data_IF_939481741892
#
_entry.id   IF_939481741892
#
_cell.length_a   1.000
_cell.length_b   1.000
_cell.length_c   1.000
_cell.angle_alpha   90.00
_cell.angle_beta   90.00
_cell.angle_gamma   90.00
#
_symmetry.space_group_name_H-M   'P 1'
#
loop_
_entity.id
_entity.type
_entity.pdbx_description
1 polymer ?
#
# COMPACT_ATOMS: atom_id res chain seq x y z
N UNK A 1 -14.46 -76.32 42.85
CA UNK A 1 -14.87 -75.20 41.91
C UNK A 1 -13.62 -74.29 41.45
N UNK A 2 -12.95 -75.02 39.84
CA UNK A 2 -11.81 -74.01 39.80
C UNK A 2 -12.63 -72.47 39.23
N UNK A 3 -11.68 -71.39 39.71
CA UNK A 3 -11.65 -69.95 38.78
C UNK A 3 -12.06 -70.01 37.43
N UNK A 4 -13.47 -69.32 37.63
CA UNK A 4 -13.86 -68.57 35.84
C UNK A 4 -12.36 -68.26 35.44
N UNK A 5 -12.29 -68.33 33.87
CA UNK A 5 -11.23 -68.00 32.85
C UNK A 5 -11.13 -66.07 32.98
N UNK A 6 -10.51 -65.48 34.00
CA UNK A 6 -10.53 -64.10 33.73
C UNK A 6 -10.28 -63.19 32.43
N UNK A 7 -11.31 -62.38 31.81
CA UNK A 7 -11.52 -62.26 30.30
C UNK A 7 -10.21 -61.49 29.99
N UNK A 8 -9.45 -62.31 28.91
CA UNK A 8 -8.48 -61.79 28.42
C UNK A 8 -8.61 -60.17 28.27
N UNK A 9 -7.35 -59.35 28.88
CA UNK A 9 -7.79 -57.86 28.72
C UNK A 9 -7.78 -57.37 27.20
N UNK A 10 -8.23 -56.42 26.69
CA UNK A 10 -8.64 -55.95 25.43
C UNK A 10 -7.13 -55.49 25.15
N UNK A 11 -6.70 -55.75 23.84
CA UNK A 11 -5.94 -54.85 23.64
C UNK A 11 -5.76 -54.16 23.50
N UNK A 12 -5.39 -53.20 24.14
CA UNK A 12 -5.53 -50.77 23.71
C UNK A 12 -4.96 -50.56 23.86
N UNK A 13 -4.47 -49.70 22.84
CA UNK A 13 -3.43 -48.73 22.56
C UNK A 13 -3.70 -47.34 22.41
N UNK A 14 -3.46 -46.98 22.98
CA UNK A 14 -3.43 -44.74 23.21
C UNK A 14 -2.44 -44.35 22.94
N UNK A 15 -2.18 -43.35 22.19
CA UNK A 15 -0.85 -42.74 21.63
C UNK A 15 -1.63 -41.41 20.99
N UNK A 16 -0.11 -40.84 21.35
CA UNK A 16 -0.51 -39.09 20.70
C UNK A 16 0.44 -39.08 19.63
N UNK A 17 -0.48 -38.56 18.62
CA UNK A 17 0.30 -38.43 17.22
C UNK A 17 0.19 -36.93 16.91
N UNK A 18 1.05 -36.67 15.81
CA UNK A 18 0.88 -35.31 15.36
C UNK A 18 0.88 -35.38 13.79
N UNK A 19 -0.61 -35.45 13.28
CA UNK A 19 -0.33 -35.53 11.71
C UNK A 19 -0.98 -34.22 11.19
N UNK A 20 -0.57 -34.23 9.84
CA UNK A 20 0.00 -32.77 9.34
C UNK A 20 0.03 -31.46 10.20
N UNK A 21 0.73 -31.41 11.20
CA UNK A 21 1.30 -30.43 12.32
C UNK A 21 -0.17 -30.01 13.41
N UNK A 22 -1.28 -31.00 13.68
CA UNK A 22 -2.33 -30.91 14.59
C UNK A 22 -1.65 -32.50 15.18
N UNK A 23 -2.56 -31.89 16.12
CA UNK A 23 -1.85 -32.89 17.49
C UNK A 23 -3.18 -33.88 17.88
N UNK A 24 -3.59 -35.30 17.58
CA UNK A 24 -4.23 -36.36 18.02
C UNK A 24 -4.31 -37.29 18.67
N UNK A 25 -5.16 -37.94 19.34
CA UNK A 25 -5.13 -39.12 20.57
C UNK A 25 -5.45 -39.82 20.18
N UNK A 26 -5.22 -41.02 19.54
CA UNK A 26 -5.43 -42.26 18.73
C UNK A 26 -5.79 -43.33 19.53
N UNK A 27 -6.76 -44.20 19.77
CA UNK A 27 -7.47 -44.97 20.94
C UNK A 27 -7.74 -46.07 19.75
N UNK A 28 -6.86 -47.04 19.68
CA UNK A 28 -7.49 -48.63 19.21
C UNK A 28 -7.77 -50.00 20.15
N UNK A 29 -8.48 -50.07 19.97
CA UNK A 29 -9.10 -51.36 20.84
C UNK A 29 -9.33 -52.49 19.76
N UNK A 30 -9.40 -53.57 20.39
CA UNK A 30 -9.89 -55.18 19.83
C UNK A 30 -10.45 -55.98 20.56
N UNK A 31 -11.91 -56.04 20.56
CA UNK A 31 -12.67 -56.81 21.22
C UNK A 31 -12.77 -58.47 21.07
N UNK A 32 -13.03 -59.16 21.74
CA UNK A 32 -13.00 -61.15 21.76
C UNK A 32 -13.86 -61.05 20.02
N UNK A 33 -14.97 -60.61 19.86
CA UNK A 33 -15.54 -60.72 19.04
C UNK A 33 -14.59 -60.39 17.31
N UNK A 34 -13.78 -59.78 17.79
CA UNK A 34 -12.71 -59.75 16.53
C UNK A 34 -13.36 -58.30 16.04
N UNK A 35 -13.77 -57.36 16.23
CA UNK A 35 -14.08 -56.04 16.20
C UNK A 35 -12.83 -55.08 16.51
N UNK A 36 -12.05 -53.99 15.69
CA UNK A 36 -11.72 -53.47 15.64
C UNK A 36 -12.29 -51.53 15.73
N UNK A 37 -12.07 -51.24 17.45
CA UNK A 37 -12.51 -50.14 17.47
C UNK A 37 -11.31 -49.30 17.39
N UNK A 38 -11.73 -47.87 16.72
CA UNK A 38 -10.67 -46.70 16.24
C UNK A 38 -11.34 -45.79 16.95
N UNK A 39 -10.71 -44.54 17.43
CA UNK A 39 -11.61 -43.82 18.02
C UNK A 39 -10.33 -42.66 17.92
N UNK A 40 -10.20 -41.29 17.43
CA UNK A 40 -9.31 -40.27 17.05
C UNK A 40 -10.14 -39.41 17.74
N UNK A 41 -9.16 -38.21 18.50
CA UNK A 41 -9.57 -36.98 19.21
C UNK A 41 -8.75 -36.19 18.66
N UNK A 42 -8.89 -34.88 18.28
CA UNK A 42 -8.13 -33.56 18.32
C UNK A 42 -8.11 -32.51 19.22
N UNK A 43 -6.68 -32.64 19.93
CA UNK A 43 -6.60 -32.36 20.64
C UNK A 43 -6.88 -30.70 21.27
N UNK A 44 -6.76 -29.83 19.80
CA UNK A 44 -7.29 -28.68 19.70
C UNK A 44 -8.46 -28.33 20.54
N UNK A 45 -9.59 -28.42 19.32
CA UNK A 45 -10.86 -28.29 19.56
C UNK A 45 -11.90 -29.74 20.81
N UNK A 46 -11.09 -30.40 20.58
CA UNK A 46 -11.93 -32.38 21.22
C UNK A 46 -13.05 -32.64 20.31
N UNK A 47 -12.32 -32.43 18.65
CA UNK A 47 -13.51 -33.20 17.97
C UNK A 47 -13.22 -34.65 17.74
N UNK A 48 -14.29 -35.42 17.39
CA UNK A 48 -13.57 -36.66 17.64
C UNK A 48 -14.63 -37.90 16.25
N UNK A 49 -13.66 -38.60 15.94
CA UNK A 49 -14.27 -39.28 15.16
C UNK A 49 -13.69 -41.08 15.66
N UNK A 50 -14.89 -41.84 15.08
CA UNK A 50 -15.03 -43.05 16.02
C UNK A 50 -15.41 -44.27 14.76
N UNK A 51 -15.12 -45.63 14.48
CA UNK A 51 -15.13 -46.44 13.39
C UNK A 51 -15.13 -47.68 14.15
N UNK A 52 -15.61 -48.46 13.91
CA UNK A 52 -15.86 -49.86 14.25
C UNK A 52 -15.94 -50.57 13.48
N UNK A 53 -15.22 -51.65 12.83
CA UNK A 53 -14.66 -52.00 11.40
C UNK A 53 -14.59 -53.86 12.41
N UNK A 54 -15.34 -54.49 11.87
CA UNK A 54 -15.00 -56.49 11.79
C UNK A 54 -14.52 -56.64 10.94
N UNK A 55 -13.52 -57.94 11.83
CA UNK A 55 -12.99 -59.02 11.04
C UNK A 55 -12.95 -59.15 9.71
N UNK A 56 -14.10 -59.36 8.80
CA UNK A 56 -14.50 -59.43 7.47
C UNK A 56 -14.29 -58.28 6.69
N UNK A 57 -14.78 -57.36 7.34
CA UNK A 57 -14.48 -56.09 6.55
C UNK A 57 -12.96 -55.72 6.31
N UNK A 58 -11.88 -55.55 7.58
CA UNK A 58 -11.00 -55.73 7.65
C UNK A 58 -10.59 -56.36 5.95
N UNK A 59 -10.09 -57.41 6.00
CA UNK A 59 -9.88 -58.63 5.49
C UNK A 59 -10.18 -58.39 3.89
N UNK A 60 -11.28 -57.88 3.72
CA UNK A 60 -11.92 -57.53 2.47
C UNK A 60 -11.33 -56.04 1.88
N UNK A 61 -11.29 -55.15 3.51
CA UNK A 61 -10.21 -54.17 2.67
C UNK A 61 -9.23 -54.57 2.06
N UNK A 62 -8.67 -54.96 2.84
CA UNK A 62 -6.98 -55.59 2.89
C UNK A 62 -7.15 -56.55 0.81
N UNK A 63 -7.70 -57.53 1.02
CA UNK A 63 -8.34 -57.80 -0.45
C UNK A 63 -8.34 -57.01 -1.85
N UNK A 64 -9.08 -56.25 -1.67
CA UNK A 64 -9.07 -55.26 -2.21
C UNK A 64 -8.01 -54.22 -2.90
N UNK A 65 -7.59 -54.06 -1.97
CA UNK A 65 -5.91 -53.20 -2.16
C UNK A 65 -4.59 -54.18 -2.90
N UNK A 66 -5.45 -55.56 -3.21
CA UNK A 66 -4.13 -56.28 -3.73
C UNK A 66 -3.53 -56.91 -2.57
N UNK A 67 -3.36 -56.84 -1.50
CA UNK A 67 -2.42 -57.08 -0.69
C UNK A 67 -3.40 -57.93 1.07
N UNK A 68 -3.28 -58.88 0.79
CA UNK A 68 -4.23 -59.48 1.89
C UNK A 68 -4.06 -59.51 3.15
N UNK A 69 -4.35 -59.14 4.18
CA UNK A 69 -3.90 -59.16 5.40
C UNK A 69 -4.65 -59.71 6.68
N UNK A 70 -4.78 -60.82 7.51
CA UNK A 70 -5.76 -61.59 8.30
C UNK A 70 -5.74 -60.48 9.21
N UNK A 71 -6.84 -60.54 9.97
CA UNK A 71 -7.44 -59.39 11.08
C UNK A 71 -6.00 -59.30 12.25
N UNK A 72 -5.86 -59.96 12.80
CA UNK A 72 -4.50 -60.46 13.84
C UNK A 72 -3.78 -59.54 13.36
N UNK A 73 -3.17 -59.18 11.77
CA UNK A 73 -2.16 -59.55 11.16
C UNK A 73 -2.44 -57.90 11.13
N UNK A 74 -2.82 -57.26 10.90
CA UNK A 74 -3.33 -55.96 10.33
C UNK A 74 -3.49 -54.77 11.73
N UNK A 75 -4.06 -56.15 12.71
CA UNK A 75 -4.15 -55.08 13.89
C UNK A 75 -3.09 -55.16 14.60
N UNK A 76 -2.38 -55.99 14.66
CA UNK A 76 -0.64 -55.96 15.08
C UNK A 76 0.16 -54.95 14.72
N UNK A 77 -0.08 -54.85 12.89
CA UNK A 77 0.52 -53.44 12.02
C UNK A 77 -0.07 -52.03 12.40
N UNK A 78 -1.11 -52.29 12.97
CA UNK A 78 -1.68 -50.90 12.98
C UNK A 78 -0.84 -50.39 14.54
N UNK A 79 -1.02 -51.30 15.26
CA UNK A 79 -0.67 -51.16 16.76
C UNK A 79 0.49 -50.58 16.80
N UNK A 80 1.78 -51.45 15.87
CA UNK A 80 2.96 -51.26 15.48
C UNK A 80 3.45 -49.67 14.81
N UNK A 81 2.10 -49.14 13.95
CA UNK A 81 2.43 -47.87 13.39
C UNK A 81 1.99 -46.69 14.25
N UNK A 82 0.93 -47.19 14.95
CA UNK A 82 0.44 -45.85 16.32
C UNK A 82 2.14 -45.51 17.21
N UNK A 83 2.75 -46.57 17.31
CA UNK A 83 3.78 -46.61 18.27
C UNK A 83 4.91 -46.57 17.54
N UNK A 84 4.96 -46.05 16.29
CA UNK A 84 6.39 -45.71 15.66
C UNK A 84 7.20 -46.71 16.12
N UNK A 85 6.96 -48.55 16.20
CA UNK A 85 7.58 -49.28 16.45
C UNK A 85 8.57 -50.06 15.08
N UNK A 86 7.81 -49.62 13.90
CA UNK A 86 8.09 -50.61 12.72
C UNK A 86 8.06 -49.32 11.41
N UNK A 87 9.79 -49.53 10.96
CA UNK A 87 9.84 -48.57 9.86
C UNK A 87 9.05 -49.04 8.19
N UNK A 88 8.61 -50.02 8.38
CA UNK A 88 7.84 -50.61 7.34
C UNK A 88 5.88 -50.25 7.07
N UNK A 89 5.32 -49.75 8.49
CA UNK A 89 4.10 -49.58 8.53
C UNK A 89 4.18 -48.07 9.73
N UNK A 90 3.05 -47.53 8.65
CA UNK A 90 2.88 -46.28 9.11
C UNK A 90 1.81 -45.78 8.92
N UNK A 91 0.96 -45.15 9.99
CA UNK A 91 -0.32 -44.63 9.82
C UNK A 91 0.14 -42.70 9.95
N UNK A 92 -1.53 -42.31 8.78
CA UNK A 92 -1.37 -40.72 8.51
C UNK A 92 -3.21 -40.62 9.12
N UNK A 93 -3.43 -39.52 8.86
CA UNK A 93 -5.07 -38.95 9.17
C UNK A 93 -5.50 -38.13 8.13
N UNK A 94 -6.35 -38.69 6.79
CA UNK A 94 -6.56 -37.61 6.12
C UNK A 94 -7.95 -36.98 5.94
N UNK A 95 -7.88 -35.48 5.56
CA UNK A 95 -9.38 -35.60 5.19
C UNK A 95 -9.89 -35.81 3.90
N UNK A 96 -11.34 -35.62 3.80
CA UNK A 96 -12.29 -35.76 2.40
C UNK A 96 -11.23 -34.82 1.63
N UNK A 97 -10.90 -33.31 2.01
CA UNK A 97 -10.29 -32.65 1.08
C UNK A 97 -8.86 -32.96 0.67
N UNK A 98 -7.91 -33.40 1.86
CA UNK A 98 -6.37 -34.15 1.53
C UNK A 98 -7.04 -35.37 0.28
N UNK A 99 -7.72 -35.85 0.30
CA UNK A 99 -8.09 -37.40 -0.36
C UNK A 99 -8.59 -36.38 -2.13
N UNK A 100 -8.94 -35.41 -2.34
CA UNK A 100 -9.31 -34.53 -3.40
C UNK A 100 -8.07 -34.21 -3.80
N UNK A 101 -7.07 -33.61 -2.84
CA UNK A 101 -5.47 -32.84 -3.46
C UNK A 101 -5.04 -34.08 -4.15
N UNK A 102 -4.91 -35.47 -3.55
CA UNK A 102 -4.17 -36.23 -3.65
C UNK A 102 -4.41 -37.23 -5.01
N UNK A 103 -5.99 -37.02 -5.27
CA UNK A 103 -6.37 -37.30 -6.58
C UNK A 103 -6.22 -36.64 -7.46
N UNK A 104 -6.51 -35.40 -7.97
CA UNK A 104 -6.11 -33.95 -8.55
C UNK A 104 -5.02 -34.08 -8.96
N UNK A 105 -3.84 -34.44 -8.14
CA UNK A 105 -2.09 -34.68 -8.49
C UNK A 105 -2.38 -35.55 -9.04
N UNK A 106 -2.67 -37.08 -8.88
CA UNK A 106 -2.40 -38.12 -9.51
C UNK A 106 -2.88 -38.28 -11.23
N UNK A 107 -3.99 -37.71 -10.86
CA UNK A 107 -4.95 -37.26 -12.43
C UNK A 107 -5.08 -36.17 -13.29
N UNK A 108 -4.34 -35.06 -13.10
CA UNK A 108 -4.51 -33.67 -13.66
C UNK A 108 -6.03 -33.33 -14.15
N UNK A 109 -6.68 -34.19 -13.75
CA UNK A 109 -8.11 -33.68 -13.97
C UNK A 109 -8.61 -32.96 -12.90
N UNK A 110 -9.21 -31.89 -13.19
CA UNK A 110 -10.08 -30.96 -11.93
C UNK A 110 -11.28 -31.81 -11.03
N UNK A 111 -11.22 -30.87 -9.78
CA UNK A 111 -11.88 -31.44 -8.78
C UNK A 111 -13.21 -31.57 -9.08
N UNK A 112 -14.16 -32.98 -8.85
CA UNK A 112 -15.41 -32.41 -8.69
C UNK A 112 -15.89 -32.17 -7.78
N UNK A 113 -16.22 -30.70 -7.51
CA UNK A 113 -16.83 -30.05 -6.26
C UNK A 113 -18.31 -30.75 -6.35
N UNK A 114 -18.27 -31.54 -4.74
CA UNK A 114 -19.11 -32.32 -4.03
C UNK A 114 -19.23 -31.40 -2.80
N UNK A 115 -20.56 -30.75 -2.99
CA UNK A 115 -20.66 -29.06 -2.30
C UNK A 115 -21.21 -29.73 -0.44
N UNK A 116 -21.02 -30.98 -0.42
CA UNK A 116 -20.89 -31.58 1.26
C UNK A 116 -19.51 -31.91 1.99
N UNK A 117 -19.49 -30.68 3.12
CA UNK A 117 -18.64 -30.57 3.50
C UNK A 117 -18.66 -32.46 4.98
N UNK A 118 -18.15 -33.20 4.72
CA UNK A 118 -18.46 -34.47 5.14
C UNK A 118 -16.90 -34.03 6.07
N UNK A 119 -17.61 -33.73 7.55
CA UNK A 119 -16.54 -34.02 8.88
C UNK A 119 -15.99 -35.40 8.61
N UNK A 120 -15.93 -36.54 7.82
CA UNK A 120 -15.35 -37.77 7.51
C UNK A 120 -13.78 -37.53 7.86
N UNK A 121 -13.18 -38.61 8.53
CA UNK A 121 -11.59 -38.73 8.24
C UNK A 121 -11.28 -39.85 7.98
N UNK A 122 -10.12 -39.94 6.88
CA UNK A 122 -9.92 -41.46 6.58
C UNK A 122 -7.95 -41.53 7.77
N UNK A 123 -8.21 -42.75 8.26
CA UNK A 123 -6.91 -43.57 9.21
C UNK A 123 -6.14 -44.12 7.91
N UNK A 124 -5.72 -44.11 7.22
CA UNK A 124 -4.82 -44.64 6.26
C UNK A 124 -3.72 -45.41 6.94
N UNK A 125 -3.62 -46.63 6.71
CA UNK A 125 -2.64 -47.24 7.25
C UNK A 125 -2.04 -48.04 6.05
N UNK A 126 -0.46 -47.29 6.05
CA UNK A 126 0.71 -47.43 4.44
C UNK A 126 1.52 -48.54 5.75
N UNK A 127 1.57 -49.68 4.42
CA UNK A 127 2.76 -51.24 4.35
C UNK A 127 3.57 -50.72 3.30
N UNK A 128 4.61 -50.28 3.56
CA UNK A 128 5.65 -49.69 2.63
C UNK A 128 7.12 -50.84 2.83
N UNK A 129 6.99 -51.59 1.92
CA UNK A 129 8.12 -52.14 1.80
C UNK A 129 9.49 -52.08 0.80
N UNK A 130 10.50 -52.95 0.61
CA UNK A 130 11.34 -52.68 -0.95
C UNK A 130 10.61 -52.14 -2.14
N UNK A 131 9.63 -52.81 -2.36
CA UNK A 131 9.04 -52.63 -3.77
C UNK A 131 7.81 -52.62 -3.78
N UNK A 132 6.95 -52.57 -2.86
CA UNK A 132 5.34 -52.25 -2.71
C UNK A 132 4.95 -50.91 -1.86
N UNK A 133 4.34 -50.53 -2.02
CA UNK A 133 3.87 -49.51 -0.95
C UNK A 133 1.79 -49.90 -1.32
N UNK A 134 1.26 -50.14 0.03
CA UNK A 134 -0.21 -50.29 0.02
C UNK A 134 -0.83 -49.59 0.80
N UNK A 135 -1.71 -48.73 0.66
CA UNK A 135 -2.82 -47.96 1.54
C UNK A 135 -3.71 -48.84 1.98
N UNK A 136 -3.86 -49.09 2.99
CA UNK A 136 -5.70 -49.41 3.93
C UNK A 136 -6.14 -48.22 4.82
N UNK A 137 -7.43 -47.91 4.16
CA UNK A 137 -7.91 -46.90 4.46
C UNK A 137 -9.16 -47.05 5.25
N UNK A 138 -8.98 -46.68 6.36
CA UNK A 138 -10.14 -46.94 7.44
C UNK A 138 -11.26 -45.41 7.57
N UNK A 139 -12.19 -45.35 6.86
CA UNK A 139 -13.32 -44.43 7.40
C UNK A 139 -13.65 -44.63 8.87
N UNK A 140 -13.83 -42.99 9.42
CA UNK A 140 -13.91 -42.47 10.35
C UNK A 140 -14.91 -41.71 10.40
N UNK A 141 -16.37 -42.19 11.05
CA UNK A 141 -17.25 -41.15 11.52
C UNK A 141 -17.24 -39.87 12.24
N UNK A 142 -17.58 -38.56 11.52
CA UNK A 142 -17.66 -37.56 13.15
C UNK A 142 -18.50 -38.08 14.40
N UNK A 143 -18.47 -37.91 15.24
CA UNK A 143 -18.69 -38.19 16.94
C UNK A 143 -19.03 -37.04 17.73
N UNK A 144 -20.75 -36.87 17.04
CA UNK A 144 -21.61 -35.63 17.07
C UNK A 144 -22.28 -35.82 18.85
N UNK A 145 -22.07 -36.94 19.12
CA UNK A 145 -22.43 -37.07 20.39
C UNK A 145 -22.21 -38.20 20.99
N UNK A 146 -20.83 -37.83 21.95
CA UNK A 146 -20.10 -39.01 22.84
C UNK A 146 -20.82 -39.21 24.31
N UNK A 147 -21.03 -40.62 24.60
CA UNK A 147 -21.65 -40.81 25.85
C UNK A 147 -21.42 -40.54 26.93
N UNK A 148 -21.69 -40.57 27.94
CA UNK A 148 -21.02 -39.82 29.35
C UNK A 148 -20.06 -40.38 29.64
N UNK A 149 -20.03 -41.87 29.93
CA UNK A 149 -18.59 -42.25 30.46
C UNK A 149 -17.28 -41.68 29.61
N UNK A 150 -16.68 -41.07 28.20
CA UNK A 150 -16.27 -40.86 27.30
C UNK A 150 -15.74 -38.98 28.19
N UNK A 151 -16.90 -38.35 28.06
CA UNK A 151 -16.88 -37.05 28.65
C UNK A 151 -16.33 -37.03 30.11
N UNK A 152 -16.83 -38.33 30.77
CA UNK A 152 -16.20 -38.02 32.38
C UNK A 152 -15.00 -38.54 32.27
N UNK A 153 -14.14 -39.30 31.00
CA UNK A 153 -12.33 -39.55 31.13
C UNK A 153 -12.11 -38.21 30.89
N UNK A 154 -12.44 -37.68 29.67
CA UNK A 154 -12.17 -36.31 29.43
C UNK A 154 -11.96 -35.52 30.30
N UNK A 155 -13.27 -34.96 30.90
CA UNK A 155 -12.95 -34.68 32.23
C UNK A 155 -12.10 -34.20 33.19
N UNK A 156 -11.57 -36.31 33.98
CA UNK A 156 -10.60 -36.65 34.47
C UNK A 156 -9.23 -35.86 33.86
N UNK A 157 -8.87 -36.42 32.62
CA UNK A 157 -7.77 -35.90 32.08
C UNK A 157 -7.61 -34.47 32.06
N UNK A 158 -8.44 -33.80 31.85
CA UNK A 158 -8.22 -31.89 31.66
C UNK A 158 -7.90 -31.78 33.39
N UNK A 159 -8.85 -32.23 34.16
CA UNK A 159 -8.18 -32.28 35.63
C UNK A 159 -6.84 -32.49 36.10
N UNK A 160 -6.71 -33.63 35.48
CA UNK A 160 -5.62 -34.47 35.78
C UNK A 160 -4.08 -33.25 35.17
N UNK A 161 -4.27 -33.03 34.13
CA UNK A 161 -3.84 -31.89 33.41
C UNK A 161 -3.49 -30.60 33.89
N UNK A 162 -4.70 -30.00 34.10
CA UNK A 162 -4.40 -28.84 34.81
C UNK A 162 -4.42 -28.90 36.26
N UNK A 163 -4.32 -29.63 37.24
CA UNK A 163 -3.44 -30.11 38.53
C UNK A 163 -2.13 -30.00 37.66
N UNK A 164 -1.50 -31.09 36.81
CA UNK A 164 -0.41 -30.88 36.93
C UNK A 164 0.35 -29.40 36.18
N UNK A 165 -0.65 -28.93 35.26
CA UNK A 165 -0.59 -27.26 35.15
C UNK A 165 -0.03 -26.15 35.81
N UNK A 166 -1.30 -26.84 36.99
CA UNK A 166 -1.27 -25.78 38.65
C UNK A 166 -0.06 -26.14 39.38
N UNK A 167 0.50 -27.21 39.46
CA UNK A 167 1.52 -27.78 40.11
C UNK A 167 2.77 -27.35 39.69
N UNK A 168 2.99 -27.30 38.00
CA UNK A 168 3.86 -26.40 37.40
C UNK A 168 4.65 -25.29 37.41
N UNK A 169 3.25 -24.84 37.40
CA UNK A 169 3.66 -22.95 37.64
C UNK A 169 4.14 -23.24 38.97
N UNK A 170 5.03 -22.32 39.40
CA UNK A 170 5.30 -21.66 40.21
C UNK A 170 3.98 -21.55 41.05
N UNK A 171 3.78 -21.46 42.43
CA UNK A 171 3.10 -21.22 43.40
C UNK A 171 2.42 -19.78 42.69
N UNK A 172 0.84 -19.50 43.09
CA UNK A 172 0.94 -17.92 42.75
C UNK A 172 1.35 -17.35 43.70
N UNK A 173 2.26 -16.16 43.28
CA UNK A 173 3.19 -15.79 43.88
C UNK A 173 2.41 -15.01 45.05
N UNK A 174 2.85 -15.76 46.37
CA UNK A 174 3.20 -15.01 47.46
C UNK A 174 4.23 -13.58 47.27
N UNK A 175 4.04 -12.66 46.22
CA UNK A 175 4.02 -12.07 45.90
C UNK A 175 4.93 -11.19 47.29
N UNK A 176 6.12 -11.32 47.67
CA UNK A 176 6.45 -10.74 48.78
C UNK A 176 5.85 -9.09 48.67
N UNK A 177 5.43 -8.41 49.61
CA UNK A 177 4.00 -7.88 49.72
C UNK A 177 5.19 -6.44 48.82
N UNK A 178 5.77 -6.64 49.68
CA UNK A 178 6.99 -5.40 49.21
C UNK A 178 7.23 -5.53 48.15
N UNK A 179 7.58 -6.47 46.86
CA UNK A 179 7.92 -6.81 45.61
C UNK A 179 6.70 -5.78 44.76
N UNK A 180 5.58 -6.13 45.39
CA UNK A 180 4.30 -5.82 44.16
C UNK A 180 4.33 -4.38 44.82
N UNK A 181 4.64 -4.03 46.06
CA UNK A 181 4.61 -2.58 46.49
C UNK A 181 5.72 -1.58 45.39
N UNK A 182 6.77 -2.36 45.31
CA UNK A 182 8.13 -1.51 45.09
C UNK A 182 7.29 -1.70 43.48
N UNK A 183 7.21 -2.65 42.79
CA UNK A 183 6.87 -2.00 41.11
C UNK A 183 5.58 -1.16 41.19
N UNK A 184 4.71 -1.60 42.05
CA UNK A 184 3.66 0.12 41.72
C UNK A 184 4.11 1.14 42.61
N UNK A 185 4.97 1.44 43.28
CA UNK A 185 6.04 2.45 43.32
C UNK A 185 6.79 2.75 42.08
N UNK A 186 7.46 2.03 41.76
CA UNK A 186 8.46 2.36 40.30
C UNK A 186 6.86 2.62 39.25
N UNK A 187 6.13 1.97 38.75
CA UNK A 187 4.82 2.43 38.18
C UNK A 187 4.77 3.58 37.98
N UNK A 188 4.41 4.20 39.36
CA UNK A 188 3.47 5.51 39.98
C UNK A 188 4.90 6.99 39.24
N UNK A 189 6.18 6.30 39.56
CA UNK A 189 7.27 7.27 39.64
C UNK A 189 7.52 7.54 37.64
N UNK A 190 7.42 6.10 37.19
CA UNK A 190 7.21 6.11 35.72
C UNK A 190 6.16 6.85 35.24
N UNK A 191 5.04 6.83 35.74
CA UNK A 191 4.12 7.37 35.18
C UNK A 191 4.22 9.40 35.43
N UNK A 192 4.44 9.26 36.50
CA UNK A 192 5.08 10.58 36.68
C UNK A 192 5.89 11.06 35.98
N UNK A 193 7.01 10.80 35.69
CA UNK A 193 8.21 10.84 34.77
C UNK A 193 7.32 11.08 32.78
N UNK A 194 6.97 10.24 32.86
CA UNK A 194 5.88 10.07 31.42
C UNK A 194 4.97 11.38 31.13
N UNK A 195 4.36 11.57 32.44
CA UNK A 195 3.43 12.42 32.40
C UNK A 195 3.97 14.05 32.25
N UNK A 196 5.19 13.84 32.99
CA UNK A 196 6.37 15.41 32.78
C UNK A 196 6.56 15.55 31.55
N UNK A 197 7.11 14.36 31.02
CA UNK A 197 8.06 14.39 29.37
C UNK A 197 6.83 15.09 28.42
N UNK A 198 5.09 14.36 28.65
CA UNK A 198 4.51 15.06 27.27
C UNK A 198 4.02 16.37 27.96
N UNK A 199 4.07 17.04 28.78
CA UNK A 199 4.13 18.15 29.44
C UNK A 199 5.07 18.64 28.36
N UNK A 200 6.44 19.05 28.64
CA UNK A 200 7.58 19.63 28.40
C UNK A 200 7.34 19.20 26.54
N UNK A 201 7.01 18.14 26.31
CA UNK A 201 6.78 18.15 24.82
C UNK A 201 5.67 18.59 23.95
N UNK A 202 4.31 19.29 24.77
CA UNK A 202 3.31 20.22 24.68
C UNK A 202 4.11 21.49 24.46
N UNK A 203 4.64 22.08 25.50
CA UNK A 203 5.68 23.10 25.52
C UNK A 203 6.41 23.41 24.76
N UNK A 204 7.31 22.22 24.25
CA UNK A 204 8.40 22.85 23.43
C UNK A 204 7.53 22.58 21.77
N UNK A 205 6.18 22.01 21.61
CA UNK A 205 5.46 22.30 20.34
C UNK A 205 4.99 23.74 20.49
N UNK A 206 4.75 24.35 21.75
CA UNK A 206 3.88 25.47 21.47
C UNK A 206 5.33 26.29 20.97
N UNK A 207 6.37 26.12 21.50
CA UNK A 207 7.35 27.07 21.67
C UNK A 207 7.79 27.19 20.05
N UNK A 208 8.01 26.03 18.91
CA UNK A 208 8.03 25.48 18.32
C UNK A 208 7.14 26.13 17.26
N UNK A 209 6.14 26.73 17.11
CA UNK A 209 5.21 27.03 16.84
C UNK A 209 5.41 28.52 16.57
N UNK A 210 5.69 29.23 17.77
CA UNK A 210 5.88 30.85 17.78
C UNK A 210 7.29 30.64 16.98
N UNK A 211 8.19 30.29 16.90
CA UNK A 211 9.66 30.49 16.26
C UNK A 211 9.23 30.25 14.90
N UNK A 212 8.26 29.02 14.39
CA UNK A 212 7.84 28.71 12.85
C UNK A 212 6.94 30.47 12.30
N UNK A 213 6.07 30.57 13.40
CA UNK A 213 5.04 31.83 12.90
C UNK A 213 6.18 33.62 12.97
N UNK A 214 7.36 33.29 13.22
CA UNK A 214 8.42 34.40 13.73
C UNK A 214 9.42 33.75 12.26
N UNK A 215 9.72 32.74 12.01
CA UNK A 215 10.19 32.69 10.81
C UNK A 215 9.44 32.97 9.49
N UNK A 216 8.05 32.88 9.29
CA UNK A 216 7.08 33.20 8.36
C UNK A 216 7.08 34.57 8.61
N UNK A 217 6.73 35.37 9.49
CA UNK A 217 7.01 36.74 9.01
C UNK A 217 8.41 37.58 8.94
N UNK A 218 9.32 36.76 9.37
CA UNK A 218 10.93 37.34 8.77
C UNK A 218 10.82 36.93 7.13
N UNK A 219 10.52 35.92 7.06
CA UNK A 219 10.40 35.41 5.59
C UNK A 219 9.43 36.35 4.65
N UNK A 220 8.46 36.74 5.32
CA UNK A 220 7.22 37.63 4.38
C UNK A 220 8.08 39.32 4.26
N UNK A 221 9.04 39.98 5.13
CA UNK A 221 9.82 40.88 5.36
C UNK A 221 10.52 41.12 4.76
N UNK A 222 11.20 39.91 4.23
CA UNK A 222 12.72 39.54 3.05
C UNK A 222 12.09 39.40 2.36
N UNK A 223 10.64 38.98 1.37
CA UNK A 223 10.22 39.11 0.20
C UNK A 223 9.52 40.32 -0.17
N UNK A 224 9.21 40.94 0.65
CA UNK A 224 8.70 42.48 0.76
C UNK A 224 9.78 43.25 0.59
N UNK A 225 10.76 43.65 0.89
CA UNK A 225 12.62 44.04 1.00
C UNK A 225 13.11 44.08 -0.54
N UNK A 226 12.87 42.30 -0.64
CA UNK A 226 13.59 42.42 -1.87
C UNK A 226 12.92 42.40 -3.42
N UNK A 227 11.43 42.77 -3.08
CA UNK A 227 10.10 43.36 -4.26
C UNK A 227 10.74 44.80 -4.36
N UNK A 228 10.59 45.53 -3.01
CA UNK A 228 11.27 46.90 -3.01
C UNK A 228 12.46 47.19 -3.52
N UNK A 229 13.57 46.42 -3.49
CA UNK A 229 14.92 46.54 -4.26
C UNK A 229 15.00 46.38 -5.78
N UNK A 230 13.69 45.70 -5.69
CA UNK A 230 13.52 45.53 -7.43
C UNK A 230 12.77 46.54 -7.97
N UNK A 231 12.19 47.43 -7.50
CA UNK A 231 11.68 48.34 -8.35
C UNK A 231 12.32 49.39 -7.97
N UNK A 232 13.43 49.61 -6.85
CA UNK A 232 14.30 51.35 -6.71
C UNK A 232 14.70 50.67 -8.25
N UNK A 233 15.79 49.80 -8.14
CA UNK A 233 16.15 49.16 -9.24
C UNK A 233 15.61 49.30 -10.76
N UNK A 234 14.79 49.00 -11.27
CA UNK A 234 13.58 48.98 -12.21
C UNK A 234 13.98 50.97 -12.28
N UNK A 235 13.26 51.56 -11.10
CA UNK A 235 13.05 53.29 -11.31
C UNK A 235 14.01 53.88 -11.55
N UNK A 236 15.54 53.17 -11.38
CA UNK A 236 17.07 53.85 -11.44
C UNK A 236 17.43 53.32 -13.02
N UNK A 237 16.79 52.53 -13.43
CA UNK A 237 17.25 52.07 -14.82
C UNK A 237 15.93 52.92 -16.01
N UNK A 238 15.01 52.93 -15.27
CA UNK A 238 13.71 54.01 -16.12
C UNK A 238 14.54 55.23 -16.06
N UNK A 239 15.16 55.83 -15.34
CA UNK A 239 15.00 57.10 -14.75
C UNK A 239 17.22 57.55 -15.78
N UNK A 240 17.60 56.67 -15.90
CA UNK A 240 18.97 56.74 -16.86
C UNK A 240 18.50 56.52 -18.26
N UNK A 241 17.53 55.45 -18.42
CA UNK A 241 16.69 55.64 -19.94
C UNK A 241 16.03 56.78 -20.22
N UNK A 242 15.11 57.80 -19.31
CA UNK A 242 14.70 59.26 -19.64
C UNK A 242 15.57 60.20 -19.77
N UNK A 243 16.92 60.02 -19.27
CA UNK A 243 17.90 60.95 -19.53
C UNK A 243 18.56 61.03 -20.62
N UNK A 244 18.43 59.64 -21.31
CA UNK A 244 19.41 59.83 -22.32
C UNK A 244 18.04 59.97 -23.37
N UNK A 245 17.08 59.91 -23.23
CA UNK A 245 16.07 59.98 -24.37
C UNK A 245 15.65 61.58 -24.63
N UNK A 246 16.10 62.37 -22.97
CA UNK A 246 15.85 63.52 -23.06
C UNK A 246 16.73 64.54 -23.84
N UNK A 247 18.46 64.07 -24.15
CA UNK A 247 19.22 64.06 -24.41
C UNK A 247 19.28 64.25 -25.83
N UNK A 248 18.81 62.50 -26.48
CA UNK A 248 18.60 62.90 -27.54
C UNK A 248 17.46 63.67 -28.34
N UNK A 249 16.63 63.75 -27.93
CA UNK A 249 15.69 65.17 -27.90
C UNK A 249 16.36 66.70 -28.27
N UNK A 250 17.67 67.05 -27.11
CA UNK A 250 17.41 68.29 -27.24
C UNK A 250 18.79 68.08 -28.48
N UNK A 251 19.48 66.87 -28.47
CA UNK A 251 20.77 66.89 -29.81
C UNK A 251 19.74 66.72 -31.26
N UNK A 252 18.40 66.24 -31.23
CA UNK A 252 17.57 66.51 -32.57
C UNK A 252 17.44 67.89 -33.02
N UNK A 253 16.90 68.32 -31.64
CA UNK A 253 16.25 69.46 -32.08
C UNK A 253 17.24 70.64 -32.19
N UNK A 254 18.68 70.45 -31.98
CA UNK A 254 19.87 71.67 -31.79
C UNK A 254 20.14 71.14 -33.10
N UNK A 255 19.87 69.91 -33.84
CA UNK A 255 20.17 69.22 -35.37
C UNK A 255 19.05 70.12 -36.26
N UNK A 256 18.06 69.56 -36.07
CA UNK A 256 16.66 70.51 -36.82
C UNK A 256 16.79 71.77 -36.33
N UNK A 257 17.56 72.44 -36.27
CA UNK A 257 17.48 74.05 -35.71
C UNK A 257 18.68 74.27 -36.66
N UNK A 258 20.14 73.55 -36.64
CA UNK A 258 20.96 74.11 -38.00
C UNK A 258 20.67 73.69 -39.21
N UNK A 259 19.70 72.59 -39.54
CA UNK A 259 19.42 72.28 -40.79
C UNK A 259 18.33 73.36 -41.35
N UNK A 260 17.94 74.11 -40.41
CA UNK A 260 16.57 75.18 -40.52
C UNK A 260 17.53 76.39 -40.71
N UNK A 261 18.61 76.86 -40.14
CA UNK A 261 19.44 78.15 -40.32
C UNK A 261 20.41 77.38 -41.65
N UNK A 262 20.60 76.67 -42.39
CA UNK A 262 21.21 76.00 -42.96
C UNK A 262 20.29 76.41 -44.74
N UNK A 263 19.19 76.30 -44.54
CA UNK A 263 18.20 75.95 -45.26
C UNK A 263 17.95 77.60 -45.21
N UNK A 264 17.66 78.27 -44.60
CA UNK A 264 17.18 79.82 -44.42
C UNK A 264 18.13 80.30 -45.36
N UNK A 265 20.10 80.35 -45.13
CA UNK A 265 20.81 81.11 -45.55
C UNK A 265 20.89 80.71 -46.87
N UNK A 266 20.98 78.89 -47.14
CA UNK A 266 19.79 78.44 -48.62
C UNK A 266 19.71 79.46 -49.57
N UNK A 267 18.31 79.95 -48.77
CA UNK A 267 16.98 80.60 -49.18
C UNK A 267 17.41 82.08 -49.62
N UNK A 268 17.95 82.74 -48.65
CA UNK A 268 18.50 83.67 -49.15
C UNK A 268 19.73 83.86 -49.85
N UNK A 269 20.40 83.08 -50.35
CA UNK A 269 21.47 82.90 -51.45
C UNK A 269 20.21 83.11 -52.93
N UNK A 270 19.21 82.09 -52.76
CA UNK A 270 18.57 82.15 -54.15
C UNK A 270 17.62 83.33 -54.54
N UNK A 271 17.47 83.64 -53.30
CA UNK A 271 17.04 85.00 -53.50
C UNK A 271 17.66 86.24 -54.31
N UNK A 272 18.71 86.36 -53.79
CA UNK A 272 19.55 86.78 -54.06
C UNK A 272 20.44 86.89 -55.25
N UNK A 273 19.68 85.24 -55.85
CA UNK A 273 20.44 85.25 -57.48
C UNK A 273 19.39 85.63 -58.09
N UNK A 274 17.65 85.47 -57.82
CA UNK A 274 16.63 85.66 -58.21
C UNK A 274 16.43 87.15 -58.48
N UNK A 275 17.47 88.36 -57.58
CA UNK A 275 17.50 89.58 -57.62
C UNK A 275 18.38 90.23 -58.69
N UNK A 276 19.38 89.24 -58.62
CA UNK A 276 20.60 89.85 -59.44
C UNK A 276 19.84 89.43 -60.70
N UNK A 277 18.95 88.23 -61.38
CA UNK A 277 18.81 87.98 -62.46
C UNK A 277 17.87 88.66 -62.95
N UNK A 278 16.69 89.16 -61.82
CA UNK A 278 15.84 90.27 -62.25
C UNK A 278 15.96 91.48 -62.56
N UNK A 279 17.25 92.58 -61.87
CA UNK A 279 17.82 93.24 -62.19
C UNK A 279 18.67 92.97 -63.72
N UNK A 280 19.10 92.35 -64.02
CA UNK A 280 20.01 91.80 -65.22
C UNK A 280 18.94 91.47 -66.53
N UNK A 281 17.76 91.07 -66.43
CA UNK A 281 16.60 91.33 -67.11
C UNK A 281 16.10 92.75 -67.34
N UNK A 282 15.84 93.58 -66.13
CA UNK A 282 14.91 94.63 -65.88
C UNK A 282 16.49 95.32 -67.05
N UNK A 283 17.70 95.38 -67.39
CA UNK A 283 18.75 95.72 -67.60
C UNK A 283 18.76 94.99 -69.06
N UNK A 284 18.23 94.20 -69.66
CA UNK A 284 18.25 93.41 -71.19
C UNK A 284 16.57 94.30 -71.83
N UNK A 285 15.64 94.84 -70.61
CA UNK A 285 14.33 95.23 -71.14
C UNK A 285 14.95 96.73 -71.41
N UNK A 286 15.76 97.29 -70.60
CA UNK A 286 16.24 98.72 -71.21
C UNK A 286 17.08 98.97 -72.09
N UNK A 287 17.48 98.08 -72.58
CA UNK A 287 18.72 97.79 -73.57
C UNK A 287 17.60 97.15 -75.29
N UNK A 288 16.27 96.67 -75.02
CA UNK A 288 15.52 96.77 -76.22
C UNK A 288 14.19 97.52 -76.28
N UNK A 289 13.73 98.35 -77.06
CA UNK A 289 12.36 99.41 -77.23
C UNK A 289 11.49 98.64 -77.73
N UNK A 290 10.61 98.27 -77.30
CA UNK A 290 9.11 97.92 -77.41
C UNK A 290 9.09 96.75 -78.63
N UNK A 291 8.24 95.84 -78.24
CA UNK A 291 6.66 95.17 -78.76
C UNK A 291 6.29 94.54 -77.63
N UNK A 292 5.44 94.94 -77.08
CA UNK A 292 3.59 95.17 -77.62
C UNK A 292 3.11 93.63 -77.37
N UNK A 293 1.91 93.37 -76.87
CA UNK A 293 0.71 92.47 -76.44
C UNK A 293 0.19 92.37 -75.35
N UNK A 294 -0.99 92.49 -75.71
CA UNK A 294 -1.98 92.13 -74.48
C UNK A 294 -2.94 91.26 -74.26
N UNK A 295 -3.26 90.75 -73.13
CA UNK A 295 -4.51 89.46 -73.53
C UNK A 295 -4.37 89.61 -71.40
N UNK A 296 -5.58 90.02 -70.82
CA UNK A 296 -7.17 89.37 -70.87
C UNK A 296 -7.49 88.40 -69.58
N UNK A 297 -7.54 88.70 -68.57
CA UNK A 297 -9.25 88.38 -67.66
C UNK A 297 -9.65 87.04 -67.70
N UNK A 298 -9.19 86.06 -66.52
CA UNK A 298 -11.17 85.50 -66.06
C UNK A 298 -10.53 84.92 -64.88
N UNK A 299 -11.01 84.85 -63.30
CA UNK A 299 -12.16 84.50 -63.01
C UNK A 299 -12.18 83.17 -62.63
N UNK A 300 -12.07 82.28 -61.74
CA UNK A 300 -12.67 81.17 -61.01
C UNK A 300 -12.16 81.76 -59.52
N UNK A 301 -13.15 81.61 -58.34
CA UNK A 301 -14.44 80.78 -57.93
C UNK A 301 -13.64 80.12 -56.91
N UNK A 302 -14.52 80.38 -55.90
CA UNK A 302 -14.21 80.03 -54.25
C UNK A 302 -14.87 78.28 -54.09
N UNK A 303 -13.80 78.12 -52.68
CA UNK A 303 -14.66 77.24 -52.01
C UNK A 303 -13.49 76.49 -51.28
N UNK A 304 -13.43 75.93 -50.04
CA UNK A 304 -14.35 75.50 -48.78
C UNK A 304 -13.33 75.54 -47.67
N UNK A 305 -13.67 76.04 -46.13
CA UNK A 305 -13.51 75.55 -45.21
C UNK A 305 -14.03 74.30 -45.15
N UNK A 306 -13.39 72.79 -44.36
CA UNK A 306 -14.70 73.04 -43.24
C UNK A 306 -13.11 72.69 -41.81
N UNK A 307 -14.55 72.71 -40.51
CA UNK A 307 -13.67 72.69 -39.37
C UNK A 307 -14.35 71.14 -38.43
N UNK A 308 -13.56 70.52 -38.10
CA UNK A 308 -14.70 69.17 -37.41
C UNK A 308 -12.77 68.22 -36.69
N UNK A 309 -12.48 68.27 -35.23
CA UNK A 309 -13.60 67.26 -34.34
C UNK A 309 -13.43 65.78 -34.85
N UNK A 310 -13.04 65.20 -33.64
CA UNK A 310 -13.33 63.90 -33.10
C UNK A 310 -12.07 62.96 -33.52
N UNK A 311 -12.04 62.34 -32.26
CA UNK A 311 -11.90 61.11 -31.41
C UNK A 311 -11.44 59.74 -31.92
N UNK A 312 -10.64 59.23 -31.11
CA UNK A 312 -11.15 57.56 -30.29
C UNK A 312 -10.46 56.47 -30.99
N UNK A 313 -9.39 55.89 -30.50
CA UNK A 313 -9.73 54.58 -30.21
C UNK A 313 -9.23 53.98 -31.52
N UNK A 314 -7.87 52.30 -31.06
CA UNK A 314 -8.23 51.42 -32.16
C UNK A 314 -6.71 50.52 -31.93
N UNK A 315 -6.90 49.41 -31.25
CA UNK A 315 -5.96 48.22 -30.58
C UNK A 315 -5.39 47.67 -31.88
N UNK A 316 -4.28 46.38 -31.96
CA UNK A 316 -4.19 45.66 -32.22
C UNK A 316 -2.53 45.88 -32.76
N UNK A 317 -1.59 44.98 -31.95
CA UNK A 317 -1.16 43.33 -31.64
C UNK A 317 0.04 43.33 -30.29
#
# INVERSE_FOLDING_TARGET
MPPSPEPAAPSEVCEELTFHGTDYIVEVSANDSNILTVDVEKKDDGERWHGEFSASYIEEVTQKTGNFKKFSVFYKMLCSALKQASETVFADLLTYQDLEMLRSRQTRKPASTSTRPTNKRYLILTYAVEFDRVHYPLPLAHWDDPPPSVLYSTIRRLREEMQRLKSAAPPPPHRDEGDASALRGENYELKKQKDQAVKDAERLRAELSKVTRQNDKLASELEQLEGQVRIDVDRESLSSSLKEARRRITELENELANEREEAREEQAELRHQVDFCDTKCSELKSRCPTVGGAAERSRWGATDRPRSQGEGSGAAV
#
